data_IF_829804464435
#
_entry.id   IF_829804464435
#
_cell.length_a   1.000
_cell.length_b   1.000
_cell.length_c   1.000
_cell.angle_alpha   90.00
_cell.angle_beta   90.00
_cell.angle_gamma   90.00
#
_symmetry.space_group_name_H-M   'P 1'
#
loop_
_entity.id
_entity.type
_entity.pdbx_description
1 polymer ?
#
# COMPACT_ATOMS: atom_id res chain seq x y z
N UNK A 1 13.47 15.00 -1.59
CA UNK A 1 11.90 15.13 -1.46
C UNK A 1 12.10 14.36 0.08
N UNK A 2 11.68 15.08 1.24
CA UNK A 2 11.59 14.10 2.01
C UNK A 2 10.39 13.22 1.89
N UNK A 3 10.73 11.39 2.01
CA UNK A 3 10.00 10.56 2.14
C UNK A 3 9.49 10.07 3.14
N UNK A 4 8.67 11.14 3.62
CA UNK A 4 7.83 11.20 5.21
C UNK A 4 6.48 11.13 4.97
N UNK A 5 6.16 9.66 5.27
CA UNK A 5 4.27 9.47 5.04
C UNK A 5 4.56 9.46 6.71
N UNK A 6 3.66 9.80 7.11
CA UNK A 6 3.05 9.73 8.10
C UNK A 6 2.58 8.65 8.83
N UNK A 7 3.10 7.91 9.83
CA UNK A 7 2.46 6.78 9.91
C UNK A 7 1.74 7.02 11.42
N UNK A 8 0.76 6.88 12.00
CA UNK A 8 0.22 6.72 13.10
C UNK A 8 -0.18 5.30 13.72
N UNK A 9 0.14 4.81 14.79
CA UNK A 9 -0.18 3.54 15.34
C UNK A 9 -1.07 3.96 16.53
N UNK A 10 -2.25 3.13 17.03
CA UNK A 10 -3.17 3.04 17.73
C UNK A 10 -3.64 1.64 18.20
N UNK A 11 -3.68 1.26 19.63
CA UNK A 11 -4.35 0.15 19.78
C UNK A 11 -5.55 -0.07 19.81
N UNK A 12 -6.19 -0.66 19.33
CA UNK A 12 -7.85 -1.46 19.03
C UNK A 12 -8.13 -2.37 19.70
N UNK A 13 -8.84 -2.27 20.89
CA UNK A 13 -9.43 -3.06 21.57
C UNK A 13 -10.21 -3.90 21.08
N UNK A 14 -10.74 -3.89 19.83
CA UNK A 14 -12.32 -4.85 19.36
C UNK A 14 -11.67 -5.77 18.26
N UNK A 15 -10.52 -5.15 17.69
CA UNK A 15 -10.05 -5.70 16.50
C UNK A 15 -9.31 -7.01 16.83
N UNK A 16 -9.27 -8.27 16.48
CA UNK A 16 -8.33 -9.67 16.41
C UNK A 16 -8.20 -9.44 17.85
N UNK A 17 -8.98 -9.43 18.88
CA UNK A 17 -8.68 -9.35 20.16
C UNK A 17 -8.07 -8.77 21.54
N UNK A 18 -7.71 -7.77 20.42
CA UNK A 18 -6.83 -6.16 21.13
C UNK A 18 -5.58 -6.16 20.66
N UNK A 19 -5.09 -5.45 19.50
CA UNK A 19 -4.00 -5.36 18.84
C UNK A 19 -3.93 -3.82 18.56
N UNK A 20 -2.48 -3.81 18.26
CA UNK A 20 -1.67 -2.32 17.29
C UNK A 20 -2.24 -2.10 16.41
N UNK A 21 -2.68 -1.69 15.89
CA UNK A 21 -2.72 -1.35 13.92
C UNK A 21 -1.83 0.12 13.45
N UNK A 22 -1.28 0.05 12.74
CA UNK A 22 -0.51 1.10 11.71
C UNK A 22 -1.55 1.89 11.19
N UNK A 23 -1.36 2.97 10.83
CA UNK A 23 -2.70 3.58 9.65
C UNK A 23 -1.85 4.66 9.08
N UNK A 24 -1.84 5.33 7.46
CA UNK A 24 -1.20 6.15 6.86
C UNK A 24 -1.69 6.24 6.02
N UNK A 25 -1.34 7.02 5.19
CA UNK A 25 -1.50 7.20 3.88
C UNK A 25 -0.81 6.51 2.74
N UNK A 26 -1.23 6.43 1.61
CA UNK A 26 -0.96 5.49 0.36
C UNK A 26 -1.78 5.82 -0.89
N UNK A 27 -0.92 5.01 -2.19
CA UNK A 27 -1.61 4.38 -3.23
C UNK A 27 -2.09 3.60 -3.59
N UNK A 28 -2.98 3.68 -4.13
CA UNK A 28 -3.69 2.30 -4.86
C UNK A 28 -3.45 2.74 -6.47
N UNK A 29 -3.17 1.64 -7.36
CA UNK A 29 -2.77 1.61 -8.58
C UNK A 29 -4.21 1.42 -9.34
N UNK A 30 -4.46 2.16 -10.40
CA UNK A 30 -5.71 1.75 -11.18
C UNK A 30 -5.37 0.39 -11.91
N UNK A 31 -6.28 -0.53 -12.49
CA UNK A 31 -5.99 -1.68 -13.13
C UNK A 31 -5.91 -0.20 -14.84
N UNK A 32 -5.19 -1.32 -15.71
CA UNK A 32 -4.79 -0.84 -17.24
C UNK A 32 -5.83 -2.07 -17.65
N UNK A 33 -6.81 -1.11 -18.83
CA UNK A 33 -7.48 -2.14 -19.61
C UNK A 33 -6.10 -2.77 -20.70
N UNK A 34 -5.04 -2.89 -21.01
CA UNK A 34 -4.32 -3.74 -21.27
C UNK A 34 -3.13 -4.29 -20.84
N UNK A 35 -2.95 -5.53 -20.62
CA UNK A 35 -2.13 -6.57 -20.27
C UNK A 35 -0.41 -5.77 -20.53
N UNK A 36 -0.26 -5.40 -21.47
CA UNK A 36 1.21 -4.73 -21.88
C UNK A 36 1.16 -3.03 -22.57
N UNK A 37 1.92 -2.10 -22.13
CA UNK A 37 1.66 -0.64 -22.89
C UNK A 37 3.25 -0.15 -23.27
N UNK A 38 3.55 0.32 -24.39
CA UNK A 38 5.35 0.54 -23.74
C UNK A 38 5.61 1.71 -23.04
N UNK A 39 6.46 1.88 -22.07
CA UNK A 39 7.14 2.35 -21.01
C UNK A 39 6.91 3.94 -20.97
N UNK A 40 7.11 4.48 -22.36
CA UNK A 40 6.58 5.85 -22.40
C UNK A 40 5.82 5.95 -22.03
N UNK A 41 4.28 5.07 -22.84
CA UNK A 41 3.34 5.59 -23.33
C UNK A 41 2.19 5.67 -21.42
N UNK A 42 3.07 4.34 -20.95
CA UNK A 42 1.85 3.99 -19.65
C UNK A 42 2.21 5.55 -18.47
N UNK A 43 0.20 5.64 -18.23
CA UNK A 43 -0.09 6.70 -17.62
C UNK A 43 -0.57 6.21 -16.50
N UNK A 44 -0.16 6.17 -15.25
CA UNK A 44 0.02 5.27 -13.68
C UNK A 44 -1.10 6.30 -13.15
N UNK A 45 -2.76 5.09 -13.06
CA UNK A 45 -3.91 5.63 -12.50
C UNK A 45 -3.59 5.40 -10.85
N UNK A 46 -3.20 6.56 -10.59
CA UNK A 46 -2.75 7.03 -8.91
C UNK A 46 -4.45 7.11 -8.32
N UNK A 47 -4.55 6.61 -7.07
CA UNK A 47 -5.72 6.89 -6.22
C UNK A 47 -5.14 7.51 -4.97
N UNK A 48 -5.40 7.91 -4.40
CA UNK A 48 -4.80 8.17 -3.03
C UNK A 48 -5.68 7.82 -1.72
N UNK A 49 -5.21 6.99 -0.39
CA UNK A 49 -5.94 5.81 0.00
C UNK A 49 -5.64 5.87 1.77
N UNK A 50 -6.42 5.38 2.42
CA UNK A 50 -5.53 5.16 3.59
C UNK A 50 -5.20 3.63 3.86
N UNK A 51 -4.30 3.11 4.54
CA UNK A 51 -4.27 2.28 4.48
C UNK A 51 -4.25 1.48 6.18
N UNK A 52 -4.27 0.62 6.43
CA UNK A 52 -4.44 0.01 7.77
C UNK A 52 -3.74 -1.08 8.19
N UNK A 53 -2.16 -1.61 8.40
CA UNK A 53 -1.50 -2.81 9.04
C UNK A 53 -2.20 -3.15 10.19
N UNK A 54 -2.06 -4.65 10.40
CA UNK A 54 -1.95 -5.21 11.50
C UNK A 54 -1.14 -6.21 11.70
N UNK A 55 -0.58 -6.42 12.79
CA UNK A 55 0.53 -7.52 13.39
C UNK A 55 0.12 -8.61 12.25
N UNK A 56 1.60 -9.41 12.06
CA UNK A 56 1.57 -10.06 10.52
C UNK A 56 0.90 -11.77 11.35
N UNK A 57 1.23 -11.90 12.97
CA UNK A 57 0.77 -13.28 13.50
C UNK A 57 -0.66 -13.13 13.23
N UNK A 58 -1.55 -12.31 13.21
CA UNK A 58 -2.64 -12.20 13.49
C UNK A 58 -3.67 -12.31 11.82
N UNK A 59 -2.97 -11.64 10.74
CA UNK A 59 -3.78 -11.85 9.95
C UNK A 59 -4.75 -12.91 9.37
N UNK A 60 -4.38 -14.00 9.32
CA UNK A 60 -5.23 -15.28 9.46
C UNK A 60 -6.63 -15.72 9.80
N UNK A 61 -6.59 -14.73 10.58
CA UNK A 61 -8.18 -14.67 11.97
C UNK A 61 -9.29 -13.93 11.16
N UNK A 62 -9.41 -13.91 10.06
CA UNK A 62 -10.72 -12.97 9.26
C UNK A 62 -10.78 -13.81 8.18
N UNK A 63 -12.15 -13.17 7.19
CA UNK A 63 -12.16 -13.93 6.03
C UNK A 63 -10.57 -14.19 5.29
N UNK A 64 -10.65 -14.81 4.00
CA UNK A 64 -9.66 -14.89 3.21
C UNK A 64 -9.54 -14.10 2.35
N UNK A 65 -8.03 -13.22 1.85
CA UNK A 65 -8.32 -12.44 1.12
C UNK A 65 -6.47 -11.77 1.25
N UNK A 66 -5.88 -11.01 0.04
CA UNK A 66 -4.88 -10.97 0.03
C UNK A 66 -3.93 -10.23 0.96
N UNK A 67 -2.30 -10.30 0.94
CA UNK A 67 -2.09 -9.81 2.22
C UNK A 67 -0.27 -9.31 1.60
N UNK A 68 0.34 -8.67 1.53
CA UNK A 68 1.94 -8.65 1.66
C UNK A 68 2.18 -7.97 3.36
N UNK A 69 3.77 -8.37 3.23
CA UNK A 69 4.17 -7.58 4.82
C UNK A 69 5.27 -7.06 3.92
N UNK A 70 6.13 -6.58 2.42
CA UNK A 70 6.53 -5.75 1.72
C UNK A 70 5.95 -5.06 0.64
N UNK A 71 5.51 -3.69 1.47
CA UNK A 71 4.81 -2.50 0.58
C UNK A 71 5.77 -1.68 -0.43
N UNK A 72 5.73 -1.38 -1.46
CA UNK A 72 6.62 -0.79 -2.22
C UNK A 72 6.32 0.14 -2.02
N UNK A 73 7.65 1.51 -1.95
CA UNK A 73 7.61 2.62 -1.91
C UNK A 73 7.79 3.49 -3.17
N UNK A 74 6.46 4.22 -3.13
CA UNK A 74 5.92 5.05 -4.32
C UNK A 74 7.32 5.62 -5.63
N UNK A 75 8.15 6.22 -4.47
CA UNK A 75 9.42 6.82 -5.02
C UNK A 75 10.57 6.14 -5.90
N UNK A 76 10.21 4.48 -5.59
CA UNK A 76 10.47 3.63 -6.42
C UNK A 76 10.23 3.37 -8.22
N UNK A 77 8.51 3.55 -8.34
CA UNK A 77 8.30 4.22 -9.36
C UNK A 77 9.11 5.13 -10.39
N UNK A 78 9.09 6.70 -9.43
CA UNK A 78 9.27 7.67 -9.93
C UNK A 78 10.96 7.67 -10.84
N UNK A 79 11.90 7.17 -10.08
CA UNK A 79 13.23 6.16 -10.09
C UNK A 79 13.08 5.51 -11.33
N UNK A 80 12.35 4.50 -11.44
CA UNK A 80 12.50 3.43 -12.37
C UNK A 80 11.44 3.66 -14.02
N UNK A 81 10.58 4.70 -13.93
CA UNK A 81 9.63 4.87 -15.04
C UNK A 81 10.18 6.54 -15.44
N UNK A 82 10.19 7.50 -14.55
CA UNK A 82 10.82 8.22 -14.97
C UNK A 82 12.52 8.78 -15.86
N UNK A 83 13.00 7.90 -15.62
CA UNK A 83 14.58 8.25 -16.38
C UNK A 83 14.38 6.98 -17.22
N UNK A 84 13.37 6.41 -17.88
CA UNK A 84 13.81 5.40 -19.11
C UNK A 84 12.98 6.54 -20.65
#
# INVERSE_FOLDING_TARGET
MEITCRLEARFNRVLLGGVVIIEGDAYELGTQDRLYEPVNDVKLAIRPIKFKAIPYYAWANREPGPMTVWVPLMDYYDKVVKTS
#
